data_IF_686262571164
#
_entry.id   IF_686262571164
#
_cell.length_a   1.000
_cell.length_b   1.000
_cell.length_c   1.000
_cell.angle_alpha   90.00
_cell.angle_beta   90.00
_cell.angle_gamma   90.00
#
_symmetry.space_group_name_H-M   'P 1'
#
loop_
_entity.id
_entity.type
_entity.pdbx_description
1 polymer ?
#
# COMPACT_ATOMS: atom_id res chain seq x y z
N UNK A 1 -43.46 32.91 -9.29
CA UNK A 1 -41.97 32.71 -9.53
C UNK A 1 -41.58 32.24 -7.40
N UNK A 2 -42.15 31.36 -7.17
CA UNK A 2 -41.56 30.62 -5.78
C UNK A 2 -40.00 30.34 -5.99
N UNK A 3 -38.91 30.84 -5.17
CA UNK A 3 -37.12 30.65 -5.14
C UNK A 3 -37.22 29.32 -4.09
N UNK A 4 -37.30 28.26 -4.44
CA UNK A 4 -36.80 27.15 -3.79
C UNK A 4 -35.70 27.29 -2.95
N UNK A 5 -35.38 27.48 -1.97
CA UNK A 5 -34.77 27.73 -0.82
C UNK A 5 -33.97 26.18 -1.00
N UNK A 6 -33.09 25.77 -1.69
CA UNK A 6 -32.21 24.69 -2.01
C UNK A 6 -30.97 24.74 -0.70
N UNK A 7 -31.83 24.44 0.83
CA UNK A 7 -30.68 24.58 2.09
C UNK A 7 -29.91 23.36 1.78
N UNK A 8 -28.82 23.96 1.99
CA UNK A 8 -27.56 22.78 1.87
C UNK A 8 -27.99 21.67 2.86
N UNK A 9 -28.50 20.34 2.95
CA UNK A 9 -28.72 19.44 3.47
C UNK A 9 -27.39 18.60 4.00
N UNK A 10 -27.08 18.81 5.09
CA UNK A 10 -26.03 18.73 6.03
C UNK A 10 -26.30 17.04 6.13
N UNK A 11 -26.41 15.97 5.13
CA UNK A 11 -26.31 14.61 5.47
C UNK A 11 -25.15 14.59 6.86
N UNK A 12 -25.98 14.48 8.24
CA UNK A 12 -24.90 13.82 8.91
C UNK A 12 -24.26 12.49 8.90
N UNK A 13 -22.98 12.39 8.80
CA UNK A 13 -22.51 11.04 8.16
C UNK A 13 -22.96 9.66 9.22
N UNK A 14 -23.93 9.60 9.28
CA UNK A 14 -24.50 8.44 9.69
C UNK A 14 -24.34 7.41 9.83
N UNK A 15 -22.63 7.03 9.54
CA UNK A 15 -21.90 5.92 9.20
C UNK A 15 -21.86 5.20 11.31
N UNK A 16 -22.00 4.33 11.82
CA UNK A 16 -21.05 3.81 13.41
C UNK A 16 -19.65 3.73 12.55
N UNK A 17 -18.90 4.49 12.97
CA UNK A 17 -17.00 4.40 12.63
C UNK A 17 -16.83 2.69 13.42
N UNK A 18 -16.13 1.85 12.83
CA UNK A 18 -15.58 1.09 12.91
C UNK A 18 -14.03 1.16 13.56
N UNK A 19 -14.16 0.40 15.19
CA UNK A 19 -12.68 0.94 15.61
C UNK A 19 -11.80 1.04 14.81
N UNK A 20 -11.07 1.75 15.25
CA UNK A 20 -9.79 2.28 14.51
C UNK A 20 -8.72 1.84 15.01
N UNK A 21 -7.94 1.14 14.28
CA UNK A 21 -6.38 0.94 14.95
C UNK A 21 -5.66 1.82 15.08
N UNK A 22 -5.17 1.64 16.44
CA UNK A 22 -4.45 2.59 17.27
C UNK A 22 -3.11 3.16 16.26
N UNK A 23 -3.00 4.57 15.94
CA UNK A 23 -1.19 4.65 15.94
C UNK A 23 0.05 4.26 16.71
N UNK A 24 0.56 3.77 15.70
CA UNK A 24 1.99 3.46 16.97
C UNK A 24 1.98 1.85 17.53
N UNK A 25 0.87 1.28 17.61
CA UNK A 25 0.48 -0.21 17.29
C UNK A 25 1.42 -1.18 16.18
N UNK A 26 1.82 -1.99 17.22
CA UNK A 26 3.03 -2.82 16.22
C UNK A 26 1.83 -4.20 15.61
N UNK A 27 1.93 -4.53 14.60
CA UNK A 27 1.34 -5.73 14.14
C UNK A 27 2.28 -7.05 13.17
N UNK A 28 2.50 -8.19 13.96
CA UNK A 28 2.87 -9.33 12.58
C UNK A 28 1.75 -9.46 11.72
N UNK A 29 2.25 -9.19 10.56
CA UNK A 29 2.17 -9.76 9.16
C UNK A 29 2.50 -10.01 8.21
N UNK A 30 1.90 -11.44 7.71
CA UNK A 30 2.23 -11.94 6.35
C UNK A 30 1.63 -11.02 5.02
N UNK A 31 3.43 -10.99 4.59
CA UNK A 31 2.81 -9.79 3.31
C UNK A 31 2.77 -10.80 2.09
N UNK A 32 1.05 -10.50 1.28
CA UNK A 32 0.73 -11.46 0.28
C UNK A 32 1.17 -10.98 -0.86
N UNK A 33 1.47 -9.56 -1.27
CA UNK A 33 1.62 -9.63 -2.71
C UNK A 33 1.83 -7.17 -2.78
N UNK A 34 2.77 -6.72 -3.69
CA UNK A 34 3.04 -5.76 -3.28
C UNK A 34 2.00 -5.00 -4.01
N UNK A 35 1.74 -3.62 -3.41
CA UNK A 35 0.63 -2.94 -4.50
C UNK A 35 1.25 -1.83 -5.15
N UNK A 36 0.44 -1.17 -6.69
CA UNK A 36 1.34 -0.51 -7.69
C UNK A 36 2.57 0.40 -7.25
N UNK A 37 2.12 0.97 -6.37
CA UNK A 37 3.46 1.73 -5.42
C UNK A 37 4.65 1.48 -5.10
N UNK A 38 4.40 0.05 -4.53
CA UNK A 38 5.43 -0.57 -3.69
C UNK A 38 5.27 -1.05 -2.40
N UNK A 39 4.37 -0.73 -1.44
CA UNK A 39 4.04 -1.09 -0.60
C UNK A 39 3.75 -2.93 -0.32
N UNK A 40 3.99 -3.24 0.92
CA UNK A 40 3.31 -4.45 0.91
C UNK A 40 2.04 -4.26 1.32
N UNK A 41 1.33 -5.49 0.86
CA UNK A 41 -0.14 -5.75 0.98
C UNK A 41 -0.35 -7.15 2.14
N UNK A 42 -1.29 -6.97 2.92
CA UNK A 42 -1.70 -7.87 3.87
C UNK A 42 -3.15 -7.77 4.40
N UNK A 43 -3.52 -9.00 4.72
CA UNK A 43 -5.26 -8.63 4.80
C UNK A 43 -5.39 -9.24 6.17
N UNK A 44 -6.03 -9.05 7.37
CA UNK A 44 -6.02 -9.20 9.04
C UNK A 44 -7.06 -8.66 9.40
N UNK A 45 -8.08 -9.25 10.11
CA UNK A 45 -9.38 -9.20 10.63
C UNK A 45 -10.23 -7.56 9.55
N UNK A 46 -10.44 -8.75 8.25
CA UNK A 46 -11.05 -7.80 6.90
C UNK A 46 -10.80 -6.37 7.04
N UNK A 47 -9.52 -5.82 6.96
CA UNK A 47 -8.40 -4.80 7.25
C UNK A 47 -7.58 -5.26 5.53
N UNK A 48 -7.56 -4.04 4.92
CA UNK A 48 -6.38 -4.06 3.87
C UNK A 48 -5.13 -3.54 4.84
N UNK A 49 -4.16 -3.77 4.66
CA UNK A 49 -2.95 -2.93 5.16
C UNK A 49 -1.80 -2.85 4.26
N UNK A 50 -1.83 -1.50 3.75
CA UNK A 50 -0.41 -1.38 3.24
C UNK A 50 0.68 -0.68 3.88
N UNK A 51 2.01 -1.82 3.65
CA UNK A 51 3.52 -1.88 4.57
C UNK A 51 4.64 -1.61 3.97
N UNK A 52 4.86 0.07 4.43
CA UNK A 52 6.02 0.52 3.28
C UNK A 52 7.36 -0.46 4.40
N UNK A 53 8.50 -0.70 3.24
CA UNK A 53 9.56 -1.51 3.42
C UNK A 53 9.55 -3.27 3.63
N UNK A 54 7.87 -3.92 3.23
CA UNK A 54 7.69 -4.76 3.33
C UNK A 54 7.46 -5.30 1.48
N UNK A 55 7.88 -6.49 1.53
CA UNK A 55 7.68 -7.60 0.02
C UNK A 55 6.92 -8.59 0.31
N UNK A 56 6.80 -9.18 -0.75
CA UNK A 56 5.74 -10.16 -1.04
C UNK A 56 6.62 -11.79 -0.65
N UNK A 57 5.85 -12.00 0.62
CA UNK A 57 6.58 -13.74 0.65
C UNK A 57 7.17 -13.05 2.13
N UNK A 58 7.00 -11.83 2.38
CA UNK A 58 8.06 -11.90 3.94
C UNK A 58 6.70 -11.62 4.97
N UNK A 59 7.20 -12.26 6.21
CA UNK A 59 6.91 -12.13 7.62
C UNK A 59 7.39 -11.20 8.44
N UNK A 60 6.87 -9.94 8.71
CA UNK A 60 7.17 -8.07 9.32
C UNK A 60 6.86 -7.69 10.64
N UNK A 61 7.02 -7.59 11.57
CA UNK A 61 6.46 -6.43 12.79
C UNK A 61 6.38 -5.15 11.68
N UNK A 62 5.12 -4.60 11.29
CA UNK A 62 4.97 -3.21 11.25
C UNK A 62 3.94 -2.33 12.40
N UNK A 63 4.35 -0.89 12.03
CA UNK A 63 4.14 -0.17 12.71
C UNK A 63 3.17 0.81 11.89
N UNK A 64 1.55 0.73 13.16
CA UNK A 64 0.55 1.50 12.68
C UNK A 64 0.78 3.06 12.44
N UNK A 65 0.64 3.65 11.06
CA UNK A 65 0.55 4.88 10.96
C UNK A 65 -0.42 5.96 10.75
N UNK A 66 -1.12 5.66 10.28
CA UNK A 66 -2.95 5.48 10.37
C UNK A 66 -4.14 4.16 10.15
N UNK A 67 -4.89 4.74 10.48
CA UNK A 67 -6.07 4.03 9.94
C UNK A 67 -7.23 4.55 9.42
N UNK A 68 -7.77 4.08 8.58
CA UNK A 68 -9.18 4.78 7.98
C UNK A 68 -10.13 3.82 7.55
N UNK A 69 -11.27 4.18 7.80
CA UNK A 69 -11.96 3.08 7.70
C UNK A 69 -11.57 1.53 7.56
N UNK A 70 -11.27 0.85 6.21
CA UNK A 70 -10.86 -0.46 6.28
C UNK A 70 -9.59 -0.71 5.69
N UNK A 71 -8.78 0.29 5.50
CA UNK A 71 -7.52 0.68 5.48
C UNK A 71 -6.61 1.13 6.22
N UNK A 72 -5.43 0.51 6.98
CA UNK A 72 -4.14 0.32 7.71
C UNK A 72 -3.32 0.66 6.67
N UNK A 73 -2.73 1.99 7.48
CA UNK A 73 -1.22 2.28 6.59
C UNK A 73 -0.33 2.23 7.85
N UNK A 74 0.53 1.40 7.76
CA UNK A 74 2.12 0.93 8.39
C UNK A 74 3.03 0.96 7.72
N UNK A 75 4.35 1.04 8.36
CA UNK A 75 5.48 0.67 7.88
C UNK A 75 6.18 -0.31 8.47
N UNK A 76 7.48 -0.81 7.92
CA UNK A 76 8.03 -2.19 8.76
C UNK A 76 8.98 -1.67 9.61
N UNK A 77 9.01 -2.03 10.85
CA UNK A 77 10.09 -2.21 11.78
C UNK A 77 11.07 -3.26 11.56
N UNK A 78 10.08 -4.29 11.44
CA UNK A 78 11.03 -5.66 11.91
C UNK A 78 10.77 -6.45 10.54
N UNK A 79 11.73 -7.31 10.11
CA UNK A 79 11.45 -8.25 9.06
C UNK A 79 12.01 -9.68 9.49
N UNK A 80 11.30 -10.66 10.19
CA UNK A 80 11.13 -11.97 10.64
C UNK A 80 11.47 -12.93 9.75
N UNK A 81 11.00 -12.87 8.40
CA UNK A 81 11.39 -13.77 7.30
C UNK A 81 11.64 -12.92 5.99
N UNK A 82 12.42 -12.63 5.72
CA UNK A 82 13.08 -12.15 4.39
C UNK A 82 12.52 -12.63 3.18
N UNK A 83 11.97 -12.03 2.19
CA UNK A 83 11.84 -12.17 0.96
C UNK A 83 13.33 -12.92 0.14
N UNK A 84 13.54 -13.82 -0.83
CA UNK A 84 14.65 -14.29 -2.10
C UNK A 84 14.84 -13.37 -2.58
N UNK A 85 14.01 -12.27 -2.80
CA UNK A 85 14.73 -10.78 -3.59
C UNK A 85 14.67 -9.81 -2.77
N UNK A 86 14.68 -9.97 -1.44
CA UNK A 86 15.46 -8.92 -0.73
C UNK A 86 17.02 -8.32 -0.88
N UNK A 87 16.80 -7.42 -1.34
CA UNK A 87 18.84 -6.77 -1.41
C UNK A 87 18.81 -5.76 -0.10
N UNK A 88 19.91 -5.35 -0.12
CA UNK A 88 20.41 -3.99 0.83
C UNK A 88 19.90 -2.75 0.01
N UNK A 89 19.39 -1.93 0.50
CA UNK A 89 19.19 -0.62 0.20
C UNK A 89 20.70 -0.29 -0.44
N UNK A 90 20.67 0.51 -1.65
CA UNK A 90 21.83 1.36 -1.90
C UNK A 90 22.22 2.71 -1.29
N UNK A 91 20.91 3.47 -1.69
CA UNK A 91 20.95 4.71 -0.44
C UNK A 91 20.78 3.97 1.18
N UNK A 92 21.91 4.79 1.48
CA UNK A 92 21.85 4.79 3.41
C UNK A 92 19.96 4.91 3.88
N UNK A 93 19.99 6.08 2.95
CA UNK A 93 18.59 7.03 3.49
C UNK A 93 17.49 6.51 3.40
N UNK A 94 17.08 5.43 2.54
CA UNK A 94 16.38 4.63 1.59
C UNK A 94 14.85 4.90 2.60
N UNK A 95 15.36 4.36 3.87
CA UNK A 95 14.39 3.80 4.85
C UNK A 95 13.85 4.95 5.81
N UNK A 96 14.49 6.40 5.49
CA UNK A 96 14.41 7.69 6.05
C UNK A 96 14.02 8.53 5.75
N UNK A 97 14.07 9.08 4.14
CA UNK A 97 13.64 10.37 3.56
C UNK A 97 12.88 10.24 3.16
N UNK A 98 12.19 8.93 2.38
CA UNK A 98 10.85 8.88 1.82
C UNK A 98 11.20 9.22 0.45
N UNK A 99 12.36 9.80 -0.02
CA UNK A 99 12.64 9.49 -1.81
C UNK A 99 12.07 8.21 -2.44
N UNK A 100 12.31 7.20 -2.07
CA UNK A 100 12.00 5.81 -2.52
C UNK A 100 11.61 4.91 -1.88
N UNK A 101 10.89 4.28 -3.15
CA UNK A 101 9.74 3.19 -2.39
C UNK A 101 10.32 1.62 -1.90
N UNK A 102 11.13 1.60 -3.35
CA UNK A 102 11.09 -0.32 -3.52
C UNK A 102 12.77 -0.40 -3.65
N UNK A 103 13.45 0.55 -3.07
CA UNK A 103 15.26 0.43 -3.26
C UNK A 103 15.80 -1.23 -2.65
N UNK A 104 15.13 -1.55 -1.82
CA UNK A 104 15.01 -2.90 -1.50
C UNK A 104 14.51 -4.19 -1.75
N UNK A 105 13.91 -3.59 -3.39
CA UNK A 105 14.01 -4.80 -4.24
C UNK A 105 14.87 -4.39 -5.54
N UNK A 106 15.65 -6.00 -6.36
CA UNK A 106 16.65 -6.15 -7.56
C UNK A 106 15.92 -5.08 -7.92
N UNK A 107 16.88 -4.90 -8.92
CA UNK A 107 16.75 -3.94 -10.35
C UNK A 107 15.32 -4.38 -11.16
N UNK A 108 15.66 -5.73 -11.59
CA UNK A 108 14.70 -6.40 -12.74
C UNK A 108 13.51 -6.71 -11.97
N UNK A 109 13.01 -6.50 -11.04
CA UNK A 109 12.17 -7.02 -10.08
C UNK A 109 11.11 -5.20 -10.05
N UNK A 110 12.10 -4.65 -9.81
CA UNK A 110 11.39 -2.83 -10.24
C UNK A 110 10.86 -2.55 -11.45
N UNK A 111 11.68 -3.24 -11.99
CA UNK A 111 11.30 -3.16 -13.46
C UNK A 111 9.93 -4.01 -14.06
N UNK A 112 10.00 -4.88 -13.49
CA UNK A 112 8.92 -5.89 -13.80
C UNK A 112 7.59 -5.43 -12.87
N UNK A 113 7.66 -4.75 -11.81
CA UNK A 113 6.72 -3.99 -10.96
C UNK A 113 6.32 -2.99 -11.59
N UNK A 114 7.30 -2.17 -12.04
CA UNK A 114 6.31 -1.07 -12.90
C UNK A 114 5.50 -1.38 -14.33
N UNK A 115 5.88 -2.60 -15.03
CA UNK A 115 5.70 -3.10 -16.00
C UNK A 115 4.03 -3.55 -16.12
N UNK A 116 4.23 -4.60 -14.55
CA UNK A 116 2.87 -4.76 -14.48
C UNK A 116 1.90 -3.83 -13.93
N UNK A 117 2.84 -2.38 -13.36
CA UNK A 117 1.51 -1.29 -13.22
C UNK A 117 1.21 -1.18 -14.42
N UNK A 118 1.64 -0.48 -15.21
CA UNK A 118 1.20 0.05 -16.37
C UNK A 118 0.54 -0.77 -17.14
N UNK A 119 0.53 -2.31 -17.48
CA UNK A 119 -0.09 -3.33 -18.35
C UNK A 119 -1.68 -2.94 -17.03
N UNK A 120 -2.10 -3.12 -16.37
CA UNK A 120 -3.20 -2.85 -15.20
C UNK A 120 -3.83 -1.58 -15.57
N UNK A 121 -2.91 -0.86 -15.97
CA UNK A 121 -3.29 1.06 -16.26
C UNK A 121 -4.24 0.73 -17.42
N UNK A 122 -3.17 0.20 -18.77
CA UNK A 122 -3.41 0.41 -20.19
C UNK A 122 -4.81 -0.59 -19.98
N UNK A 123 -4.95 -1.62 -19.67
CA UNK A 123 -5.87 -2.38 -19.96
C UNK A 123 -7.42 -1.98 -19.02
N UNK A 124 -7.17 -1.26 -17.60
CA UNK A 124 -8.36 -0.51 -17.05
C UNK A 124 -8.65 0.46 -17.83
N UNK A 125 -8.36 1.15 -18.82
CA UNK A 125 -8.22 2.71 -19.43
C UNK A 125 -8.91 2.45 -20.47
N UNK A 126 -8.12 2.05 -20.93
CA UNK A 126 -7.95 1.85 -22.87
C UNK A 126 -8.56 0.51 -23.08
N UNK A 127 -8.17 -0.79 -22.65
CA UNK A 127 -8.89 -2.06 -22.79
C UNK A 127 -7.84 -2.83 -23.75
N UNK A 128 -6.47 -2.51 -23.53
CA UNK A 128 -5.24 -2.44 -24.37
C UNK A 128 -4.50 -3.47 -23.51
N UNK A 129 -3.32 -4.31 -24.02
CA UNK A 129 -2.56 -4.97 -23.65
C UNK A 129 -1.39 -5.02 -24.40
N UNK A 130 0.15 -4.65 -23.86
CA UNK A 130 1.34 -4.61 -24.33
C UNK A 130 1.36 -5.89 -24.65
N UNK A 131 2.05 -6.20 -26.34
CA UNK A 131 2.60 -7.50 -26.97
C UNK A 131 3.89 -7.61 -26.19
N UNK A 132 4.72 -6.48 -26.15
CA UNK A 132 6.27 -6.45 -25.95
C UNK A 132 6.79 -5.52 -25.06
N UNK A 133 7.66 -5.62 -23.90
CA UNK A 133 8.39 -4.70 -23.22
C UNK A 133 9.37 -4.39 -23.73
N UNK A 134 9.67 -2.58 -24.08
CA UNK A 134 10.88 -2.57 -24.67
C UNK A 134 12.10 -2.58 -23.32
#
# INVERSE_FOLDING_TARGET
>A
MAKQERGLRFQPAGGTKAPQVPTGKKQRLSIERLANDGRGIAFIEGRTWFVSGALAGEEVEARVLGAHGKVVEARTERVFTASASRREAPCKLAGKCGGCSVQHLPHDEQLALKQRMLAEQLTRVAGVEPDEWA
#
